data_IF_036981424515
#
_entry.id   IF_036981424515
#
_cell.length_a   1.000
_cell.length_b   1.000
_cell.length_c   1.000
_cell.angle_alpha   90.00
_cell.angle_beta   90.00
_cell.angle_gamma   90.00
#
_symmetry.space_group_name_H-M   'P 1'
#
loop_
_entity.id
_entity.type
_entity.pdbx_description
1 polymer ?
#
# COMPACT_ATOMS: atom_id res chain seq x y z
N UNK A 1 16.23 1.10 66.05
CA UNK A 1 15.32 -0.16 66.84
C UNK A 1 14.17 -0.63 65.93
N UNK A 2 14.12 -1.69 65.12
CA UNK A 2 13.44 -2.37 64.09
C UNK A 2 12.03 -3.20 64.10
N UNK A 3 11.50 -3.39 63.12
CA UNK A 3 10.75 -4.88 62.62
C UNK A 3 9.15 -3.69 62.50
N UNK A 4 8.68 -4.26 61.26
CA UNK A 4 8.49 -5.33 60.88
C UNK A 4 8.16 -5.41 59.01
N UNK A 5 8.95 -6.59 58.94
CA UNK A 5 8.50 -6.60 57.36
C UNK A 5 7.31 -7.68 57.33
N UNK A 6 6.79 -7.39 56.20
CA UNK A 6 5.70 -9.10 55.77
C UNK A 6 5.96 -8.63 54.50
N UNK A 7 6.98 -9.72 53.77
CA UNK A 7 7.06 -9.89 52.19
C UNK A 7 5.67 -11.29 52.02
N UNK A 8 4.51 -10.61 51.56
CA UNK A 8 3.62 -12.08 51.03
C UNK A 8 4.33 -12.14 49.65
N UNK A 9 5.07 -13.27 49.81
CA UNK A 9 5.69 -14.31 48.38
C UNK A 9 4.69 -15.04 48.31
N UNK A 10 3.59 -14.93 47.01
CA UNK A 10 2.77 -16.10 46.79
C UNK A 10 3.81 -16.85 44.99
N UNK A 11 4.37 -17.98 45.37
CA UNK A 11 4.80 -18.21 43.79
C UNK A 11 3.27 -19.28 43.53
N UNK A 12 3.04 -19.08 42.10
CA UNK A 12 2.38 -20.15 41.77
C UNK A 12 3.02 -20.45 40.49
N UNK A 13 3.07 -21.83 40.45
CA UNK A 13 3.80 -22.91 39.38
C UNK A 13 2.58 -23.20 38.19
N UNK A 14 3.64 -23.21 37.05
CA UNK A 14 2.61 -23.06 35.93
C UNK A 14 2.25 -24.48 35.52
N UNK A 15 0.91 -24.69 35.14
CA UNK A 15 0.32 -26.29 34.99
C UNK A 15 0.27 -26.40 33.38
N UNK A 16 1.40 -27.20 32.89
CA UNK A 16 1.25 -27.87 31.50
C UNK A 16 0.32 -28.73 31.59
N UNK A 17 -0.98 -28.56 30.74
CA UNK A 17 -1.50 -29.99 30.15
C UNK A 17 -1.17 -29.77 28.76
N UNK A 18 -0.43 -30.98 28.42
CA UNK A 18 -0.08 -31.92 27.50
C UNK A 18 -0.78 -32.83 27.02
N UNK A 19 -1.73 -33.62 26.19
CA UNK A 19 -2.00 -34.83 25.52
C UNK A 19 -3.48 -34.22 24.66
N UNK A 20 -3.29 -34.66 23.64
CA UNK A 20 -3.73 -35.69 22.86
C UNK A 20 -4.60 -35.96 22.44
N UNK A 21 -5.37 -36.21 21.29
CA UNK A 21 -5.52 -37.23 20.30
C UNK A 21 -6.24 -36.72 18.42
N UNK A 22 -6.00 -37.03 18.12
CA UNK A 22 -5.91 -37.16 16.48
C UNK A 22 -7.41 -37.43 16.07
N UNK A 23 -7.53 -36.65 14.85
CA UNK A 23 -8.52 -37.05 14.21
C UNK A 23 -8.51 -36.76 12.61
N UNK A 24 -7.38 -37.64 11.46
CA UNK A 24 -6.31 -37.56 10.30
C UNK A 24 -8.42 -38.29 9.57
N UNK A 25 -9.02 -37.34 8.46
CA UNK A 25 -9.78 -38.14 7.44
C UNK A 25 -8.94 -37.54 6.26
N UNK A 26 -8.42 -38.48 5.60
CA UNK A 26 -7.73 -38.45 4.34
C UNK A 26 -8.72 -38.86 3.65
N UNK A 27 -9.16 -38.57 2.49
CA UNK A 27 -10.31 -39.60 1.58
C UNK A 27 -9.40 -38.66 0.32
N UNK A 28 -8.69 -39.84 -0.67
CA UNK A 28 -8.79 -39.31 -2.43
C UNK A 28 -9.49 -39.63 -3.15
N UNK A 29 -9.30 -39.67 -4.15
CA UNK A 29 -10.52 -39.44 -5.28
C UNK A 29 -10.74 -40.66 -6.45
N UNK A 30 -11.51 -41.11 -7.08
CA UNK A 30 -11.97 -41.42 -8.06
C UNK A 30 -11.54 -40.48 -9.39
N UNK A 31 -11.00 -40.47 -10.56
CA UNK A 31 -10.28 -41.95 -11.16
C UNK A 31 -11.29 -41.55 -12.19
N UNK A 32 -10.57 -41.38 -13.65
CA UNK A 32 -11.17 -40.90 -14.64
C UNK A 32 -11.89 -41.62 -15.37
N UNK A 33 -12.72 -40.52 -16.64
CA UNK A 33 -13.27 -41.79 -17.67
C UNK A 33 -13.21 -40.79 -18.72
N UNK A 34 -12.55 -41.43 -19.89
CA UNK A 34 -12.11 -40.60 -21.51
C UNK A 34 -13.43 -41.12 -22.39
N UNK A 35 -13.69 -40.35 -23.09
CA UNK A 35 -15.28 -40.81 -23.79
C UNK A 35 -15.21 -39.33 -25.17
N UNK A 36 -14.44 -39.60 -26.04
CA UNK A 36 -14.69 -38.94 -27.22
C UNK A 36 -15.76 -39.72 -28.23
N UNK A 37 -16.84 -38.85 -28.19
CA UNK A 37 -17.50 -39.62 -29.45
C UNK A 37 -18.18 -38.26 -30.17
N UNK A 38 -17.99 -38.03 -31.22
CA UNK A 38 -18.75 -36.57 -32.21
C UNK A 38 -19.49 -37.92 -32.60
N UNK A 39 -21.15 -37.15 -32.87
CA UNK A 39 -21.99 -37.46 -33.98
C UNK A 39 -22.20 -36.25 -35.36
N UNK A 40 -21.87 -36.95 -36.33
CA UNK A 40 -21.97 -36.68 -37.67
C UNK A 40 -22.88 -35.27 -37.64
N UNK A 41 -23.12 -34.97 -39.13
CA UNK A 41 -23.36 -34.09 -40.23
C UNK A 41 -25.03 -34.54 -40.44
N UNK A 42 -26.09 -33.04 -40.26
CA UNK A 42 -27.08 -33.40 -40.22
C UNK A 42 -27.61 -32.06 -41.68
N UNK A 43 -27.59 -32.48 -43.21
CA UNK A 43 -27.88 -31.64 -44.16
C UNK A 43 -29.54 -31.33 -43.51
N UNK A 44 -29.41 -30.32 -43.58
CA UNK A 44 -31.00 -29.75 -43.74
C UNK A 44 -31.38 -28.14 -44.21
N UNK A 45 -31.02 -27.88 -45.46
CA UNK A 45 -31.67 -26.07 -45.64
C UNK A 45 -32.95 -26.23 -46.27
N UNK A 46 -33.15 -25.16 -45.67
CA UNK A 46 -34.48 -24.25 -46.28
C UNK A 46 -34.55 -22.98 -45.33
N UNK A 47 -34.45 -21.59 -46.09
CA UNK A 47 -34.87 -20.55 -45.82
C UNK A 47 -35.83 -19.97 -44.07
N UNK A 48 -36.05 -19.35 -44.17
CA UNK A 48 -36.03 -17.49 -43.90
C UNK A 48 -36.25 -16.94 -42.82
N UNK A 49 -35.66 -15.33 -43.41
CA UNK A 49 -36.07 -14.23 -42.27
C UNK A 49 -35.75 -14.17 -40.86
N UNK A 50 -34.25 -13.48 -40.51
CA UNK A 50 -33.19 -13.67 -39.82
C UNK A 50 -32.55 -11.98 -39.45
N UNK A 51 -33.29 -11.18 -39.30
CA UNK A 51 -33.12 -9.83 -38.37
C UNK A 51 -31.32 -9.77 -38.28
N UNK A 52 -30.41 -8.91 -38.86
CA UNK A 52 -29.28 -8.38 -38.75
C UNK A 52 -29.03 -8.07 -37.47
N UNK A 53 -28.60 -9.00 -36.58
CA UNK A 53 -27.80 -8.99 -35.52
C UNK A 53 -26.50 -9.02 -35.51
N UNK A 54 -26.09 -7.24 -35.47
CA UNK A 54 -25.01 -6.74 -34.99
C UNK A 54 -24.26 -7.13 -34.12
N UNK A 55 -23.34 -8.52 -34.04
CA UNK A 55 -22.34 -8.79 -33.42
C UNK A 55 -21.80 -6.98 -32.92
N UNK A 56 -21.58 -6.98 -31.56
CA UNK A 56 -21.12 -5.73 -30.80
C UNK A 56 -19.49 -5.85 -31.79
N UNK A 57 -18.97 -5.30 -32.32
CA UNK A 57 -17.54 -5.47 -32.58
C UNK A 57 -16.74 -5.36 -31.02
N UNK A 58 -16.21 -6.28 -30.30
CA UNK A 58 -15.28 -5.91 -29.02
C UNK A 58 -14.21 -4.44 -29.47
N UNK A 59 -15.08 -3.50 -28.86
CA UNK A 59 -14.52 -2.40 -28.88
C UNK A 59 -12.58 -2.65 -28.06
N UNK A 60 -11.91 -2.80 -28.73
CA UNK A 60 -10.65 -2.69 -28.70
C UNK A 60 -10.15 -1.44 -28.10
N UNK A 61 -10.55 -0.67 -27.48
CA UNK A 61 -10.50 0.59 -26.82
C UNK A 61 -8.69 0.09 -26.19
N UNK A 62 -7.74 -0.12 -26.99
CA UNK A 62 -6.46 0.52 -27.12
C UNK A 62 -6.59 1.36 -27.45
N UNK A 63 -6.11 2.07 -26.05
CA UNK A 63 -6.03 3.78 -26.23
C UNK A 63 -4.46 3.44 -26.29
N UNK A 64 -4.22 4.52 -27.12
CA UNK A 64 -2.74 4.85 -27.52
C UNK A 64 -1.65 4.92 -26.50
N UNK A 65 -2.23 4.61 -25.73
CA UNK A 65 -0.81 4.71 -23.97
C UNK A 65 -0.33 3.01 -24.04
N UNK A 66 -1.17 2.18 -25.14
CA UNK A 66 -0.23 0.54 -24.96
C UNK A 66 0.70 0.45 -26.27
N UNK A 67 1.17 1.12 -26.49
CA UNK A 67 2.29 1.09 -27.32
C UNK A 67 3.48 0.51 -27.29
N UNK A 68 4.49 0.33 -28.07
CA UNK A 68 5.30 -0.56 -28.21
C UNK A 68 6.37 0.07 -27.47
N UNK A 69 7.23 0.02 -26.37
CA UNK A 69 8.23 0.79 -25.73
C UNK A 69 7.66 1.01 -24.42
N UNK A 70 6.59 1.13 -24.16
CA UNK A 70 6.18 0.94 -22.84
C UNK A 70 7.00 0.34 -21.59
N UNK A 71 7.04 1.41 -20.43
CA UNK A 71 7.54 0.56 -18.95
C UNK A 71 7.11 -0.36 -19.07
N UNK A 72 8.20 -1.47 -18.00
CA UNK A 72 7.71 -2.66 -17.08
C UNK A 72 6.18 -1.84 -16.64
N UNK A 73 5.88 -1.17 -16.20
CA UNK A 73 4.84 -1.02 -15.21
C UNK A 73 3.32 -0.27 -16.34
N UNK A 74 4.14 0.10 -17.17
CA UNK A 74 2.72 0.48 -18.10
C UNK A 74 2.70 -0.86 -19.03
N UNK A 75 3.89 -1.79 -19.22
CA UNK A 75 3.15 -3.02 -19.63
C UNK A 75 2.46 -3.74 -18.79
N UNK A 76 2.26 -3.79 -17.16
CA UNK A 76 1.72 -4.68 -16.66
C UNK A 76 0.28 -3.58 -16.24
N UNK A 77 -0.11 -2.15 -16.82
CA UNK A 77 -0.89 -1.76 -16.59
C UNK A 77 -2.04 -2.14 -17.59
N UNK A 78 -1.13 -1.66 -19.32
CA UNK A 78 -1.81 -2.27 -20.64
C UNK A 78 -2.28 -3.75 -20.79
N UNK A 79 -1.32 -4.96 -19.93
CA UNK A 79 -1.97 -5.68 -20.14
C UNK A 79 -3.10 -6.65 -18.87
N UNK A 80 -3.46 -5.53 -17.66
CA UNK A 80 -4.64 -6.12 -16.84
C UNK A 80 -5.94 -4.81 -17.08
N UNK A 81 -6.83 -5.35 -17.71
CA UNK A 81 -8.05 -4.54 -17.71
C UNK A 81 -8.87 -4.02 -16.59
N UNK A 82 -8.18 -4.05 -15.48
CA UNK A 82 -8.70 -3.56 -13.84
C UNK A 82 -7.73 -2.74 -13.58
N UNK A 83 -6.19 -2.90 -13.78
CA UNK A 83 -5.48 -1.41 -13.50
C UNK A 83 -5.69 -0.58 -14.91
N UNK A 84 -6.29 -0.95 -15.79
CA UNK A 84 -6.45 0.33 -17.13
C UNK A 84 -7.00 1.08 -16.92
N UNK A 85 -8.90 0.24 -16.02
CA UNK A 85 -9.27 0.83 -15.24
C UNK A 85 -9.41 2.17 -14.14
N UNK A 86 -8.21 1.43 -13.60
CA UNK A 86 -8.15 2.27 -11.99
C UNK A 86 -7.05 3.56 -12.23
N UNK A 87 -6.12 3.68 -13.75
CA UNK A 87 -5.46 4.44 -14.16
C UNK A 87 -6.65 5.61 -14.61
N UNK A 88 -7.48 5.17 -15.49
CA UNK A 88 -8.51 5.71 -16.08
C UNK A 88 -9.60 6.60 -14.93
N UNK A 89 -9.90 6.32 -13.99
CA UNK A 89 -10.63 6.59 -13.37
C UNK A 89 -9.24 7.76 -12.10
N UNK A 90 -8.14 7.42 -12.05
CA UNK A 90 -6.99 8.23 -11.31
C UNK A 90 -7.26 9.41 -12.14
N UNK A 91 -6.86 9.39 -13.84
CA UNK A 91 -7.26 10.70 -14.24
C UNK A 91 -8.14 11.51 -14.33
N UNK A 92 -9.06 11.16 -13.55
CA UNK A 92 -10.48 11.63 -14.00
C UNK A 92 -10.86 12.15 -12.73
N UNK A 93 -10.08 11.50 -11.22
CA UNK A 93 -10.02 12.00 -9.84
C UNK A 93 -9.10 12.99 -9.77
N UNK A 94 -7.66 12.96 -10.85
CA UNK A 94 -6.88 14.27 -10.74
C UNK A 94 -7.67 15.40 -10.91
N UNK A 95 -8.31 15.51 -12.23
CA UNK A 95 -8.51 16.54 -13.11
C UNK A 95 -9.83 16.64 -12.35
N UNK A 96 -11.07 15.79 -11.90
CA UNK A 96 -11.68 16.99 -10.35
C UNK A 96 -11.05 17.47 -9.78
N UNK A 97 -10.22 17.26 -9.04
CA UNK A 97 -9.43 17.68 -7.73
C UNK A 97 -8.55 19.20 -8.46
N UNK A 98 -7.93 18.76 -9.72
CA UNK A 98 -7.39 20.35 -10.84
C UNK A 98 -8.49 21.41 -10.57
N UNK A 99 -9.77 21.03 -11.01
CA UNK A 99 -10.88 22.18 -11.02
C UNK A 99 -11.37 22.66 -10.33
N UNK A 100 -11.07 21.89 -8.68
CA UNK A 100 -11.52 23.01 -7.54
C UNK A 100 -10.45 23.68 -7.11
N UNK A 101 -9.04 23.68 -7.76
CA UNK A 101 -8.08 24.42 -6.88
C UNK A 101 -7.63 25.62 -7.82
N UNK A 102 -7.16 26.86 -7.29
CA UNK A 102 -6.81 27.79 -7.75
C UNK A 102 -5.09 27.60 -8.58
N UNK A 103 -4.57 28.67 -9.01
CA UNK A 103 -3.33 28.17 -9.28
C UNK A 103 -2.70 27.82 -8.49
N UNK A 104 -1.95 28.12 -7.17
CA UNK A 104 -1.15 27.40 -6.73
C UNK A 104 -1.58 26.14 -6.25
N UNK A 105 -2.40 25.86 -6.14
CA UNK A 105 -2.99 24.46 -5.72
C UNK A 105 -2.88 23.53 -7.15
N UNK A 106 -3.24 24.34 -8.23
CA UNK A 106 -3.00 23.06 -8.91
C UNK A 106 -1.38 23.23 -9.19
N UNK A 107 -0.22 23.73 -9.08
CA UNK A 107 0.95 23.35 -9.10
C UNK A 107 1.53 22.50 -8.49
N UNK A 108 1.03 22.67 -6.74
CA UNK A 108 1.07 21.89 -5.41
C UNK A 108 0.95 20.48 -6.23
N UNK A 109 -0.64 20.22 -6.68
CA UNK A 109 -1.31 18.77 -6.80
C UNK A 109 -0.28 18.30 -8.33
N UNK A 110 0.15 18.80 -9.28
CA UNK A 110 0.64 18.54 -10.23
C UNK A 110 2.47 18.05 -9.85
N UNK A 111 2.67 18.95 -9.20
CA UNK A 111 4.23 18.10 -8.35
C UNK A 111 4.00 16.70 -7.43
N UNK A 112 2.73 16.93 -6.58
CA UNK A 112 2.66 15.85 -6.13
C UNK A 112 2.65 14.50 -7.04
N UNK A 113 1.65 14.84 -7.91
CA UNK A 113 1.24 13.68 -8.95
C UNK A 113 2.30 13.41 -9.41
N UNK A 114 3.70 14.23 -10.03
CA UNK A 114 4.65 13.43 -10.42
C UNK A 114 5.93 13.15 -9.26
N UNK A 115 6.04 12.99 -7.96
CA UNK A 115 6.47 12.57 -7.06
C UNK A 115 5.62 11.27 -6.91
N UNK A 116 4.42 11.05 -6.83
CA UNK A 116 3.71 10.07 -6.70
C UNK A 116 4.17 8.89 -7.94
N UNK A 117 4.12 9.11 -9.15
CA UNK A 117 4.13 8.53 -10.10
C UNK A 117 6.08 8.35 -10.44
N UNK A 118 6.95 8.52 -9.75
CA UNK A 118 8.03 8.45 -10.31
C UNK A 118 8.76 7.46 -8.75
N UNK A 119 8.24 7.99 -7.73
CA UNK A 119 8.51 7.12 -6.24
C UNK A 119 7.54 6.46 -5.70
N UNK A 120 6.77 6.35 -5.96
CA UNK A 120 5.35 4.89 -5.57
C UNK A 120 4.76 3.92 -6.63
N UNK A 121 3.92 4.96 -7.63
CA UNK A 121 3.98 3.81 -8.93
C UNK A 121 5.11 3.08 -9.26
N UNK A 122 6.12 3.95 -10.06
CA UNK A 122 6.94 3.72 -10.76
C UNK A 122 7.88 2.35 -10.38
N UNK A 123 7.74 2.30 -8.25
CA UNK A 123 8.30 0.94 -7.80
C UNK A 123 7.70 0.22 -8.01
N UNK A 124 6.32 0.14 -8.47
CA UNK A 124 5.76 -1.21 -8.27
C UNK A 124 6.30 -2.50 -9.20
N UNK A 125 6.74 -4.02 -9.06
CA UNK A 125 6.82 -4.94 -9.50
C UNK A 125 6.19 -5.34 -10.20
N UNK A 126 4.59 -5.51 -9.49
CA UNK A 126 3.35 -6.45 -10.15
C UNK A 126 2.12 -5.77 -10.19
N UNK A 127 1.28 -6.61 -10.15
CA UNK A 127 -0.29 -5.52 -10.50
C UNK A 127 -1.02 -5.61 -9.11
N UNK A 128 -0.46 -6.27 -8.18
CA UNK A 128 -0.96 -6.22 -6.92
C UNK A 128 -0.53 -5.17 -5.98
N UNK A 129 0.60 -4.94 -6.26
CA UNK A 129 1.69 -3.45 -5.72
C UNK A 129 0.71 -2.47 -6.65
N UNK A 130 0.39 -1.92 -7.55
CA UNK A 130 -0.13 -1.19 -8.64
C UNK A 130 -1.56 -1.27 -8.46
N UNK A 131 -2.62 -2.18 -8.04
CA UNK A 131 -3.53 -2.12 -7.66
C UNK A 131 -3.93 -1.17 -6.47
N UNK A 132 -3.17 -1.45 -5.49
CA UNK A 132 -2.84 -0.80 -4.16
C UNK A 132 -2.66 0.15 -4.09
N UNK A 133 -1.83 1.11 -4.63
CA UNK A 133 -1.18 2.32 -4.71
C UNK A 133 -2.15 2.88 -5.47
N UNK A 134 -2.92 2.75 -6.60
CA UNK A 134 -3.74 3.37 -7.19
C UNK A 134 -5.01 3.72 -6.29
N UNK A 135 -5.40 2.48 -5.28
CA UNK A 135 -6.56 2.29 -4.47
C UNK A 135 -6.17 3.59 -3.82
N UNK A 136 -4.93 3.71 -2.90
CA UNK A 136 -4.45 4.64 -2.24
C UNK A 136 -4.72 6.07 -2.67
N UNK A 137 -4.24 5.93 -3.57
CA UNK A 137 -4.35 7.62 -4.71
C UNK A 137 -5.53 8.43 -5.29
N UNK A 138 -6.23 7.22 -5.18
CA UNK A 138 -7.76 7.51 -5.58
C UNK A 138 -8.66 8.06 -4.19
N UNK A 139 -8.25 7.84 -2.93
CA UNK A 139 -8.41 8.17 -1.87
C UNK A 139 -8.45 9.31 -1.64
N UNK A 140 -6.94 9.52 -1.82
CA UNK A 140 -6.14 10.91 -1.91
C UNK A 140 -6.88 12.08 -2.48
N UNK A 141 -6.67 11.91 -3.81
CA UNK A 141 -7.38 12.43 -4.40
C UNK A 141 -8.86 12.98 -4.44
N UNK A 142 -10.02 12.06 -4.21
CA UNK A 142 -11.22 12.31 -3.97
C UNK A 142 -11.42 13.03 -2.60
N UNK A 143 -10.64 13.23 -1.56
CA UNK A 143 -10.96 13.64 -0.15
C UNK A 143 -10.32 15.39 -1.04
N UNK A 144 -9.29 15.73 -1.95
CA UNK A 144 -8.87 16.69 -2.16
C UNK A 144 -10.38 17.75 -2.60
N UNK A 145 -11.34 17.24 -2.86
CA UNK A 145 -12.57 18.08 -3.08
C UNK A 145 -12.86 19.57 -2.09
N UNK A 146 -11.93 18.96 -0.74
CA UNK A 146 -12.42 19.77 0.51
C UNK A 146 -10.94 20.09 1.03
N UNK A 147 -9.75 20.32 0.32
CA UNK A 147 -8.74 20.64 0.00
C UNK A 147 -7.74 20.17 -0.21
N UNK A 148 -6.37 20.99 -0.16
CA UNK A 148 -4.98 20.35 -0.76
C UNK A 148 -4.24 20.19 1.03
N UNK A 149 -4.58 19.41 1.52
CA UNK A 149 -4.42 19.45 3.39
C UNK A 149 -3.82 18.10 3.85
N UNK A 150 -3.30 17.58 4.38
CA UNK A 150 -2.75 16.30 5.26
C UNK A 150 -4.25 16.49 5.92
N UNK A 151 -4.09 14.39 5.80
CA UNK A 151 -5.17 13.88 7.19
C UNK A 151 -4.91 13.68 8.17
N UNK A 152 -5.39 14.77 9.16
CA UNK A 152 -5.69 13.98 10.64
C UNK A 152 -6.20 12.64 10.78
N UNK A 153 -5.62 12.07 11.26
CA UNK A 153 -6.17 11.00 11.79
C UNK A 153 -5.62 10.45 13.04
N UNK A 154 -6.82 9.28 13.60
CA UNK A 154 -6.69 8.98 15.40
C UNK A 154 -6.67 7.90 15.21
N UNK A 155 -5.87 7.02 15.64
CA UNK A 155 -5.39 5.60 15.26
C UNK A 155 -5.27 5.25 16.90
N UNK A 156 -6.05 3.52 17.48
CA UNK A 156 -5.84 3.89 18.30
C UNK A 156 -4.73 2.14 18.54
N UNK A 157 -3.54 2.50 18.91
CA UNK A 157 -2.24 1.25 19.06
C UNK A 157 -3.24 0.06 19.76
N UNK A 158 -2.34 -1.24 19.59
CA UNK A 158 -3.34 -2.39 19.76
C UNK A 158 -3.35 -2.74 21.60
N UNK A 159 -4.03 -3.37 21.64
CA UNK A 159 -4.34 -3.00 23.36
C UNK A 159 -4.48 -1.38 23.91
N UNK A 160 -5.00 -0.42 23.27
CA UNK A 160 -4.93 0.54 23.94
C UNK A 160 -6.41 0.92 24.28
N UNK A 161 -6.59 2.15 24.77
CA UNK A 161 -7.98 2.22 24.75
C UNK A 161 -7.85 3.96 24.75
N UNK A 162 -7.03 4.95 24.52
CA UNK A 162 -6.61 6.26 24.19
C UNK A 162 -6.02 6.30 22.47
N UNK A 163 -6.91 7.07 21.68
CA UNK A 163 -6.01 7.20 20.58
C UNK A 163 -4.80 8.46 20.65
N UNK A 164 -4.04 7.66 19.11
CA UNK A 164 -2.94 8.81 19.03
C UNK A 164 -3.17 9.57 18.26
N UNK A 165 -3.11 11.14 17.73
CA UNK A 165 -3.21 12.00 16.96
C UNK A 165 -2.11 11.62 16.01
N UNK A 166 -2.45 11.77 14.63
CA UNK A 166 -1.03 11.72 13.98
C UNK A 166 -1.92 12.79 12.64
N UNK A 167 -0.61 13.37 11.90
CA UNK A 167 -0.97 13.61 10.75
C UNK A 167 -0.46 12.99 9.73
N UNK A 168 -1.10 12.24 8.64
CA UNK A 168 -1.16 11.39 7.74
C UNK A 168 -0.85 12.84 6.63
N UNK A 169 0.68 12.37 5.98
CA UNK A 169 1.09 13.02 4.72
C UNK A 169 0.34 12.62 3.65
N UNK A 170 -0.75 13.72 3.21
CA UNK A 170 -0.80 13.44 1.34
C UNK A 170 0.30 12.93 0.70
N UNK A 171 1.13 13.63 0.73
CA UNK A 171 2.48 13.08 -0.33
C UNK A 171 3.96 12.71 0.59
N UNK A 172 4.01 11.49 0.81
CA UNK A 172 4.53 11.02 1.51
C UNK A 172 6.17 10.87 0.90
N UNK A 173 6.06 10.97 -0.57
CA UNK A 173 7.58 11.26 -1.35
C UNK A 173 7.92 13.08 -1.02
N UNK A 174 7.08 14.00 -0.63
CA UNK A 174 7.39 14.95 0.14
C UNK A 174 8.87 15.38 1.02
N UNK A 175 9.01 14.08 2.04
CA UNK A 175 9.59 14.33 2.92
C UNK A 175 11.11 13.52 2.13
N UNK A 176 11.34 12.35 1.22
CA UNK A 176 12.15 11.98 0.67
C UNK A 176 13.72 12.14 0.63
N UNK A 177 13.58 13.84 0.28
CA UNK A 177 15.14 14.31 0.16
C UNK A 177 15.63 14.23 2.04
N UNK A 178 14.53 14.52 2.76
CA UNK A 178 14.80 14.82 4.17
C UNK A 178 15.30 13.40 4.58
N UNK A 179 14.67 12.63 4.52
CA UNK A 179 14.80 10.83 4.96
C UNK A 179 16.00 10.44 4.47
N UNK A 180 16.55 10.82 3.21
CA UNK A 180 18.43 10.49 2.57
C UNK A 180 18.67 11.21 3.16
N UNK A 181 18.83 12.00 3.30
CA UNK A 181 19.81 13.20 4.72
C UNK A 181 19.73 12.36 5.82
N UNK A 182 18.90 12.00 6.57
CA UNK A 182 18.57 11.32 8.03
C UNK A 182 19.37 10.03 7.67
N UNK A 183 19.26 9.63 6.38
CA UNK A 183 19.52 8.15 6.70
C UNK A 183 21.49 7.95 6.47
N UNK A 184 21.60 9.42 6.02
CA UNK A 184 23.21 8.90 5.56
C UNK A 184 23.88 9.55 7.06
N UNK A 185 23.33 10.53 7.67
CA UNK A 185 23.75 11.15 9.16
C UNK A 185 23.55 10.29 10.02
N UNK A 186 22.96 9.18 10.07
CA UNK A 186 22.70 8.30 11.30
C UNK A 186 23.76 6.77 10.13
N UNK A 187 24.24 6.77 9.21
CA UNK A 187 25.57 5.88 8.77
C UNK A 187 24.54 5.16 7.86
N UNK A 188 23.32 5.03 7.37
CA UNK A 188 22.86 3.79 6.76
C UNK A 188 23.26 3.62 5.35
N UNK A 189 23.55 2.49 4.84
CA UNK A 189 24.10 2.31 3.89
C UNK A 189 22.47 2.44 2.66
N UNK A 190 22.72 3.05 1.46
CA UNK A 190 21.92 2.91 0.33
C UNK A 190 21.45 4.14 0.18
N UNK A 191 20.46 3.90 -0.49
CA UNK A 191 19.04 5.28 -0.24
C UNK A 191 17.46 4.94 -0.53
N UNK A 192 16.79 5.83 0.07
CA UNK A 192 15.45 5.29 -0.16
C UNK A 192 15.26 6.05 -1.45
N UNK A 193 13.91 5.33 -2.48
CA UNK A 193 13.35 5.25 -3.64
C UNK A 193 12.29 6.10 -3.50
N UNK A 194 11.60 5.63 -2.81
CA UNK A 194 10.46 6.36 -2.29
C UNK A 194 9.28 6.01 -1.58
N UNK A 195 8.22 6.46 -1.24
CA UNK A 195 7.50 5.91 0.14
C UNK A 195 6.19 5.67 -0.20
N UNK A 196 5.28 4.85 0.16
CA UNK A 196 4.02 4.17 0.08
C UNK A 196 2.61 5.35 0.92
N UNK A 197 3.71 5.61 2.46
CA UNK A 197 3.01 6.27 3.51
C UNK A 197 4.27 7.11 4.28
N UNK A 198 3.55 7.79 4.37
CA UNK A 198 4.29 9.36 5.82
C UNK A 198 3.24 9.63 6.76
N UNK A 199 4.21 9.44 8.03
CA UNK A 199 3.20 10.03 9.27
C UNK A 199 3.83 11.05 10.04
N UNK A 200 3.29 12.38 10.51
CA UNK A 200 4.17 12.92 11.79
C UNK A 200 2.71 12.99 12.98
N UNK A 201 3.66 12.42 14.00
CA UNK A 201 3.44 12.01 15.19
C UNK A 201 3.81 13.56 16.36
N UNK A 202 2.82 13.66 16.94
CA UNK A 202 3.68 15.12 17.88
C UNK A 202 3.40 16.35 16.84
N UNK A 203 3.20 18.04 17.40
CA UNK A 203 3.50 18.82 16.81
C UNK A 203 4.34 20.00 17.44
N UNK A 204 4.53 20.73 16.24
CA UNK A 204 5.82 21.45 16.95
C UNK A 204 7.26 21.10 16.51
N UNK A 205 8.51 21.70 17.40
CA UNK A 205 10.07 21.13 17.29
C UNK A 205 10.06 19.37 17.81
N UNK A 206 8.94 18.94 18.32
CA UNK A 206 8.89 17.69 18.91
C UNK A 206 8.50 16.50 17.85
N UNK A 207 7.73 17.29 16.73
CA UNK A 207 7.19 16.14 15.76
C UNK A 207 8.45 15.09 15.26
N UNK A 208 7.40 13.63 15.43
CA UNK A 208 7.83 12.44 14.67
C UNK A 208 7.46 11.88 13.47
N UNK A 209 8.83 12.05 12.55
CA UNK A 209 8.58 11.89 11.48
C UNK A 209 8.58 10.30 11.08
N UNK A 210 7.31 9.55 10.21
CA UNK A 210 8.25 7.92 10.34
C UNK A 210 7.05 7.73 8.41
N UNK A 211 8.13 6.99 8.15
CA UNK A 211 7.88 6.40 6.62
C UNK A 211 7.86 4.96 6.14
N UNK A 212 7.09 4.25 5.22
CA UNK A 212 6.94 3.36 4.66
C UNK A 212 7.66 3.32 3.57
N UNK A 213 9.01 3.13 3.36
CA UNK A 213 9.87 3.11 2.07
C UNK A 213 10.59 1.68 1.69
N UNK A 214 10.77 2.27 0.15
CA UNK A 214 11.49 0.95 -0.51
C UNK A 214 12.96 1.76 -0.19
N UNK A 215 14.21 1.13 0.42
CA UNK A 215 15.48 1.13 0.29
C UNK A 215 16.21 0.78 -0.78
N UNK A 216 16.98 0.56 -1.28
CA UNK A 216 18.21 0.27 -2.44
C UNK A 216 19.44 0.77 -1.88
N UNK A 217 19.82 -1.04 -1.70
CA UNK A 217 21.38 -1.11 -1.33
C UNK A 217 22.01 -1.96 -1.77
N UNK A 218 23.13 -2.32 -2.26
CA UNK A 218 23.96 -3.19 -2.24
C UNK A 218 23.72 -4.28 -2.69
N UNK A 219 22.82 -5.21 -2.10
CA UNK A 219 22.36 -6.06 -1.49
C UNK A 219 20.25 -6.15 -2.73
N UNK A 220 20.42 -5.21 -2.83
CA UNK A 220 18.93 -5.05 -4.02
C UNK A 220 18.41 -3.83 -2.97
N UNK A 221 16.80 -3.92 -3.67
CA UNK A 221 15.33 -3.11 -3.32
C UNK A 221 14.94 -4.23 -2.20
N UNK A 222 14.64 -3.05 -1.32
CA UNK A 222 14.12 -3.90 0.43
C UNK A 222 12.47 -2.74 1.20
N UNK A 223 11.79 -3.28 1.55
CA UNK A 223 11.13 -2.27 1.93
C UNK A 223 11.36 -2.38 3.71
N UNK A 224 11.33 -0.86 4.21
CA UNK A 224 11.98 -0.21 5.15
C UNK A 224 10.23 0.12 5.72
N UNK A 225 10.64 0.30 7.15
CA UNK A 225 9.69 1.20 8.34
C UNK A 225 11.47 2.18 8.70
N UNK A 226 11.11 3.22 8.68
CA UNK A 226 11.62 4.30 9.41
C UNK A 226 11.33 5.44 10.35
N UNK A 227 11.99 5.59 11.01
CA UNK A 227 11.16 7.34 12.08
C UNK A 227 12.21 8.03 12.68
N UNK A 228 12.08 9.13 12.99
CA UNK A 228 13.14 10.10 13.46
C UNK A 228 12.28 10.81 14.09
N UNK A 229 13.23 11.34 15.90
CA UNK A 229 12.78 11.86 16.41
C UNK A 229 13.92 12.86 16.47
N UNK A 230 14.09 13.96 15.66
CA UNK A 230 15.78 14.78 15.61
C UNK A 230 15.54 15.14 16.49
N UNK A 231 14.66 15.74 17.73
CA UNK A 231 14.70 16.86 19.04
C UNK A 231 15.79 15.93 19.99
N UNK A 232 15.54 14.29 20.23
CA UNK A 232 15.94 13.65 21.30
C UNK A 232 17.38 12.94 20.43
N UNK A 233 17.22 12.60 19.55
CA UNK A 233 18.56 12.34 18.49
C UNK A 233 18.08 10.77 17.99
N UNK A 234 16.50 10.22 18.41
CA UNK A 234 16.09 8.93 17.49
C UNK A 234 16.21 8.91 16.58
N UNK A 235 16.62 7.69 15.92
CA UNK A 235 16.68 7.44 14.68
C UNK A 235 16.20 6.12 14.52
N UNK A 236 15.29 5.27 13.83
CA UNK A 236 15.37 3.89 13.47
C UNK A 236 14.93 3.50 11.94
N UNK A 237 15.56 2.20 11.49
CA UNK A 237 15.53 1.87 10.01
C UNK A 237 15.39 0.46 10.02
N UNK A 238 14.35 -0.16 10.02
CA UNK A 238 13.97 -1.61 9.82
C UNK A 238 13.57 -2.04 8.63
N UNK A 239 13.86 -3.61 8.22
CA UNK A 239 13.49 -4.27 7.48
C UNK A 239 11.85 -4.44 7.65
N UNK A 240 10.79 -4.20 6.47
CA UNK A 240 9.61 -4.69 6.93
C UNK A 240 8.83 -5.44 5.59
N UNK A 241 7.40 -5.93 5.75
CA UNK A 241 6.37 -5.91 4.45
C UNK A 241 5.94 -4.76 4.04
N UNK A 242 5.94 -5.28 2.89
CA UNK A 242 4.86 -4.31 1.87
C UNK A 242 3.45 -3.60 2.78
N UNK A 243 3.02 -2.38 2.95
CA UNK A 243 1.92 -2.18 3.38
C UNK A 243 1.69 -0.77 2.43
N UNK A 244 0.15 -0.93 2.81
CA UNK A 244 -0.79 0.00 1.66
C UNK A 244 -1.90 0.49 2.69
N UNK A 245 -2.65 1.95 2.31
CA UNK A 245 -3.64 2.31 3.18
C UNK A 245 -3.33 2.21 4.57
N UNK A 246 -4.37 2.08 5.30
CA UNK A 246 -4.53 1.87 6.68
C UNK A 246 -4.19 1.11 7.22
N UNK A 247 -3.55 0.16 6.76
CA UNK A 247 -2.72 -0.97 7.48
C UNK A 247 -1.13 -0.22 7.33
N UNK A 248 -0.76 0.22 6.12
CA UNK A 248 0.52 1.08 6.46
C UNK A 248 0.74 2.37 7.68
N UNK A 249 -0.28 2.91 7.72
CA UNK A 249 -0.69 3.96 8.32
C UNK A 249 -0.62 3.16 10.24
N UNK A 250 -1.46 2.11 10.18
CA UNK A 250 -1.59 1.30 11.66
C UNK A 250 0.32 0.94 12.23
N UNK A 251 0.64 0.13 10.98
CA UNK A 251 2.24 0.05 11.32
C UNK A 251 3.11 0.51 11.55
N UNK A 252 3.35 2.01 10.80
CA UNK A 252 4.09 3.44 10.73
C UNK A 252 3.70 3.08 12.65
N UNK A 253 2.48 3.98 13.32
CA UNK A 253 2.10 4.40 14.39
C UNK A 253 2.64 3.26 15.44
N UNK A 254 2.72 1.77 15.40
CA UNK A 254 3.22 0.99 16.28
C UNK A 254 5.00 0.66 15.90
N UNK A 255 5.27 1.05 14.84
CA UNK A 255 6.50 1.23 14.40
C UNK A 255 7.52 2.66 15.77
N UNK A 256 6.81 3.50 14.98
CA UNK A 256 7.48 4.79 16.16
C UNK A 256 7.17 5.17 17.34
N UNK A 257 6.25 4.08 18.21
CA UNK A 257 5.81 4.14 19.58
C UNK A 257 6.91 3.14 19.93
N UNK A 258 7.44 2.63 19.31
CA UNK A 258 8.56 1.16 20.08
C UNK A 258 9.84 1.79 19.84
N UNK A 259 9.98 2.60 18.44
CA UNK A 259 11.78 3.36 18.23
C UNK A 259 11.68 4.37 18.11
N UNK A 260 10.84 5.63 17.99
CA UNK A 260 11.27 6.87 18.33
C UNK A 260 10.31 7.66 18.90
N UNK A 261 9.21 7.10 20.05
CA UNK A 261 8.48 7.32 21.12
C UNK A 261 9.59 7.35 22.30
N UNK A 262 9.83 9.22 22.78
CA UNK A 262 10.96 9.37 23.64
C UNK A 262 9.97 9.04 25.43
#
# INVERSE_FOLDING_TARGET
MPRNNDRVTRAMKPLMILCWVALLAACSPPGSDAGASAPAANTGQASTDGKATSTPAAATGSSAACAEGASLVQTLICNDPALLQQEAELAKAEASARDTLDAAGKDKLQAEQQRWIQHTRDLCGDAHCLQQVFADRLKVLSATREGLIDEDACEVPDGQQQCVDLLVLRDPNSQLANFNTLLGENGQEGRLLGCTAATNVGGGPNAVLAANCIQETTAGKRNVQLCSNQMVGQFALVPASAAYGTQAVRQLLGFTQQHCAG
#
